data_IF_921546324692
#
_entry.id   IF_921546324692
#
_cell.length_a   1.000
_cell.length_b   1.000
_cell.length_c   1.000
_cell.angle_alpha   90.00
_cell.angle_beta   90.00
_cell.angle_gamma   90.00
#
_symmetry.space_group_name_H-M   'P 1'
#
loop_
_entity.id
_entity.type
_entity.pdbx_description
1 polymer ?
#
# COMPACT_ATOMS: atom_id res chain seq x y z
N UNK A 1 -11.77 54.82 8.00
CA UNK A 1 -11.58 54.07 6.90
C UNK A 1 -10.26 53.20 5.99
N UNK A 2 -9.53 53.18 7.47
CA UNK A 2 -8.13 52.66 7.60
C UNK A 2 -8.08 51.11 8.27
N UNK A 3 -9.57 50.50 8.47
CA UNK A 3 -9.28 49.41 9.36
C UNK A 3 -10.34 48.09 8.54
N UNK A 4 -11.05 48.49 7.63
CA UNK A 4 -11.73 47.14 6.60
C UNK A 4 -10.04 46.85 5.84
N UNK A 5 -9.28 47.08 5.78
CA UNK A 5 -8.36 46.36 4.77
C UNK A 5 -7.48 45.38 5.19
N UNK A 6 -7.48 45.40 6.63
CA UNK A 6 -6.80 44.28 7.68
C UNK A 6 -7.35 43.27 7.96
N UNK A 7 -8.42 42.79 7.87
CA UNK A 7 -9.50 41.87 7.91
C UNK A 7 -9.74 41.07 6.77
N UNK A 8 -9.56 41.66 5.80
CA UNK A 8 -9.41 40.66 4.27
C UNK A 8 -8.18 40.15 3.52
N UNK A 9 -7.09 40.71 4.58
CA UNK A 9 -5.51 39.95 4.51
C UNK A 9 -5.35 38.46 5.50
N UNK A 10 -6.30 38.42 6.47
CA UNK A 10 -6.43 37.57 6.92
C UNK A 10 -7.46 35.76 6.69
N UNK A 11 -8.24 36.29 5.88
CA UNK A 11 -9.14 35.21 5.33
C UNK A 11 -7.82 34.61 3.72
N UNK A 12 -6.81 35.13 3.65
CA UNK A 12 -6.04 34.16 2.26
C UNK A 12 -5.43 33.36 3.30
N UNK A 13 -4.84 33.38 4.16
CA UNK A 13 -3.94 32.28 4.74
C UNK A 13 -3.93 31.05 5.33
N UNK A 14 -5.72 30.78 5.02
CA UNK A 14 -5.96 29.33 5.24
C UNK A 14 -6.22 28.43 4.53
N UNK A 15 -5.65 28.24 3.52
CA UNK A 15 -5.85 26.75 2.55
C UNK A 15 -4.78 26.06 2.79
N UNK A 16 -3.36 26.55 2.77
CA UNK A 16 -2.24 25.54 2.40
C UNK A 16 -2.41 24.37 3.39
N UNK A 17 -2.24 24.42 4.71
CA UNK A 17 -1.90 23.41 5.63
C UNK A 17 -3.11 22.55 5.59
N UNK A 18 -4.55 22.74 5.40
CA UNK A 18 -5.81 21.88 5.22
C UNK A 18 -5.75 21.21 4.04
N UNK A 19 -5.12 21.53 2.84
CA UNK A 19 -5.49 20.81 1.80
C UNK A 19 -4.18 20.18 1.54
N UNK A 20 -2.52 20.14 2.43
CA UNK A 20 -1.56 19.27 2.71
C UNK A 20 -2.22 18.02 3.54
N UNK A 21 -2.99 18.82 4.83
CA UNK A 21 -3.80 17.28 5.27
C UNK A 21 -4.57 16.58 4.66
N UNK A 22 -5.29 17.14 3.89
CA UNK A 22 -6.09 16.01 2.95
C UNK A 22 -5.63 15.09 2.24
N UNK A 23 -5.01 15.56 1.29
CA UNK A 23 -4.12 15.05 0.10
C UNK A 23 -2.83 13.76 1.39
N UNK A 24 -2.31 14.35 2.32
CA UNK A 24 -1.71 13.15 3.20
C UNK A 24 -2.27 12.87 3.75
N UNK A 25 -3.62 12.78 4.41
CA UNK A 25 -4.77 11.43 5.12
C UNK A 25 -5.04 10.37 3.72
N UNK A 26 -5.13 10.99 2.36
CA UNK A 26 -5.97 10.46 1.42
C UNK A 26 -4.42 9.10 0.97
N UNK A 27 -3.48 9.72 0.32
CA UNK A 27 -2.67 8.81 0.62
C UNK A 27 -2.20 8.03 1.77
N UNK A 28 -2.17 8.25 3.27
CA UNK A 28 -1.82 7.51 3.90
C UNK A 28 -2.90 6.44 4.43
N UNK A 29 -4.22 6.70 4.15
CA UNK A 29 -5.34 5.59 3.86
C UNK A 29 -5.24 5.03 2.71
N UNK A 30 -4.65 5.14 1.44
CA UNK A 30 -4.51 4.23 0.82
C UNK A 30 -3.85 3.30 0.38
N UNK A 31 -2.31 3.93 1.38
CA UNK A 31 -1.08 3.48 1.95
C UNK A 31 -1.65 1.90 2.56
N UNK A 32 -2.43 2.18 4.08
CA UNK A 32 -2.57 0.96 4.22
C UNK A 32 -3.87 0.35 4.24
N UNK A 33 -4.03 1.00 2.89
CA UNK A 33 -5.16 -0.38 2.16
C UNK A 33 -4.05 -1.39 1.46
N UNK A 34 -3.00 -0.82 0.53
CA UNK A 34 -2.10 -1.44 -0.43
C UNK A 34 -1.10 -2.49 0.70
N UNK A 35 -1.02 -1.76 1.54
CA UNK A 35 0.47 -2.18 2.28
C UNK A 35 -0.41 -3.34 3.03
N UNK A 36 -1.44 -3.31 3.65
CA UNK A 36 -1.92 -4.38 4.73
C UNK A 36 -2.41 -5.49 3.37
N UNK A 37 -2.78 -5.19 2.42
CA UNK A 37 -2.67 -6.52 1.36
C UNK A 37 -1.57 -6.60 0.91
N UNK A 38 -0.47 -6.11 0.73
CA UNK A 38 1.15 -6.67 0.52
C UNK A 38 1.24 -7.58 2.00
N UNK A 39 0.89 -6.63 3.02
CA UNK A 39 1.40 -7.80 4.45
C UNK A 39 0.92 -9.25 4.15
N UNK A 40 -0.61 -9.36 3.64
CA UNK A 40 -1.31 -10.44 3.83
C UNK A 40 -0.58 -11.53 2.50
N UNK A 41 -0.19 -11.14 1.83
CA UNK A 41 0.13 -11.74 0.90
C UNK A 41 1.40 -12.35 1.25
N UNK A 42 2.39 -11.73 1.80
CA UNK A 42 3.27 -11.99 2.25
C UNK A 42 3.67 -12.94 3.45
N UNK A 43 2.22 -12.73 4.02
CA UNK A 43 2.35 -14.26 5.14
C UNK A 43 1.42 -15.31 4.50
N UNK A 44 0.48 -15.20 3.41
CA UNK A 44 0.23 -16.63 2.59
C UNK A 44 1.33 -17.20 1.71
N UNK A 45 1.90 -16.32 1.22
CA UNK A 45 3.39 -17.00 0.57
C UNK A 45 3.79 -17.74 1.60
N UNK A 46 4.45 -17.25 2.74
CA UNK A 46 4.99 -18.37 3.65
C UNK A 46 4.39 -19.19 4.25
N UNK A 47 2.76 -18.94 4.77
CA UNK A 47 2.40 -20.22 5.70
C UNK A 47 1.81 -21.05 4.35
N UNK A 48 1.25 -20.58 3.22
CA UNK A 48 0.83 -21.55 2.18
C UNK A 48 1.62 -22.22 1.24
N UNK A 49 3.36 -21.58 1.50
CA UNK A 49 4.28 -22.01 0.25
C UNK A 49 4.05 -21.66 -1.19
N UNK A 50 3.13 -21.32 -1.49
CA UNK A 50 3.02 -20.05 -2.76
C UNK A 50 3.45 -18.99 -3.26
N UNK A 51 3.94 -18.63 -4.35
CA UNK A 51 4.41 -17.85 -4.73
C UNK A 51 5.96 -17.37 -4.41
N UNK A 52 5.81 -15.87 -4.64
CA UNK A 52 7.50 -15.27 -4.50
C UNK A 52 7.55 -14.73 -3.35
N UNK A 53 7.44 -14.45 -2.22
CA UNK A 53 7.52 -12.95 -1.56
C UNK A 53 8.23 -11.81 -1.77
N UNK A 54 9.47 -12.39 -2.73
CA UNK A 54 10.36 -11.08 -3.17
C UNK A 54 9.25 -10.14 -4.25
N UNK A 55 8.17 -10.82 -5.20
CA UNK A 55 7.62 -10.16 -6.06
C UNK A 55 6.65 -9.20 -5.29
N UNK A 56 6.13 -9.17 -3.62
CA UNK A 56 5.50 -8.71 -3.18
C UNK A 56 6.49 -7.21 -2.39
N UNK A 57 7.66 -7.73 -2.22
CA UNK A 57 8.70 -6.81 -1.35
C UNK A 57 8.98 -5.39 -3.01
N UNK A 58 8.86 -5.99 -4.02
CA UNK A 58 9.08 -5.33 -5.09
C UNK A 58 8.25 -3.71 -4.96
N UNK A 59 6.70 -4.09 -4.29
CA UNK A 59 5.95 -2.96 -4.24
C UNK A 59 5.90 -2.23 -3.19
N UNK A 60 6.88 -2.92 -2.26
CA UNK A 60 7.41 -2.03 -0.74
C UNK A 60 8.26 -1.43 -1.19
N UNK A 61 9.36 -1.59 -1.58
CA UNK A 61 10.48 -0.63 -2.25
C UNK A 61 10.25 0.27 -3.54
N UNK A 62 8.43 0.29 -3.70
CA UNK A 62 8.33 0.97 -5.26
C UNK A 62 7.23 2.40 -4.46
N UNK A 63 6.93 1.90 -3.02
CA UNK A 63 5.79 2.97 -2.47
C UNK A 63 7.43 3.99 -1.52
N UNK A 64 8.41 3.30 -1.16
CA UNK A 64 9.77 3.78 -0.32
C UNK A 64 10.83 4.77 -1.11
N UNK A 65 10.69 4.43 -2.92
CA UNK A 65 10.64 5.18 -3.59
C UNK A 65 9.76 6.13 -3.74
N UNK A 66 9.08 6.06 -3.98
CA UNK A 66 7.58 7.44 -4.61
C UNK A 66 7.36 7.93 -3.66
N UNK A 67 7.50 7.78 -1.89
CA UNK A 67 7.38 8.39 -0.95
C UNK A 67 8.99 9.18 -0.96
N UNK A 68 10.15 8.74 -0.87
CA UNK A 68 11.04 9.78 -1.06
C UNK A 68 11.62 10.40 -2.65
N UNK A 69 10.67 10.40 -3.57
CA UNK A 69 10.81 11.58 -4.56
C UNK A 69 9.62 12.42 -4.29
N UNK A 70 8.58 12.37 -3.40
CA UNK A 70 7.58 13.49 -3.36
C UNK A 70 8.40 14.20 -2.14
N UNK A 71 8.92 13.54 -0.85
CA UNK A 71 9.57 14.67 -0.20
C UNK A 71 10.82 15.50 -0.67
N UNK A 72 11.38 15.05 -1.21
CA UNK A 72 12.22 15.52 -2.22
C UNK A 72 11.28 16.95 -3.48
N UNK A 73 10.20 16.99 -3.61
CA UNK A 73 9.25 18.15 -4.37
C UNK A 73 8.73 18.94 -3.77
N UNK A 74 7.38 18.62 -2.71
CA UNK A 74 7.36 18.47 -1.42
C UNK A 74 7.42 18.19 0.15
N UNK A 75 8.24 19.10 1.01
CA UNK A 75 8.48 18.64 1.98
C UNK A 75 7.31 18.11 3.07
N UNK A 76 6.30 18.88 2.90
CA UNK A 76 4.79 18.08 3.52
C UNK A 76 4.59 16.93 3.92
N UNK A 77 5.03 16.09 2.30
CA UNK A 77 5.14 14.42 2.62
C UNK A 77 6.04 14.13 3.67
N UNK A 78 6.90 14.82 4.41
CA UNK A 78 7.24 14.12 5.67
C UNK A 78 6.54 13.97 6.69
N UNK A 79 5.08 14.21 6.68
CA UNK A 79 4.23 13.98 7.53
C UNK A 79 3.44 12.75 7.41
N UNK A 80 3.13 11.99 6.27
CA UNK A 80 3.56 10.63 6.61
C UNK A 80 4.64 9.54 7.26
N UNK A 81 5.60 9.97 7.95
CA UNK A 81 6.52 9.71 8.49
C UNK A 81 6.42 9.89 10.17
N UNK A 82 5.67 10.52 10.45
CA UNK A 82 5.35 11.36 11.80
C UNK A 82 5.56 10.11 13.13
N UNK A 83 4.49 8.83 12.72
CA UNK A 83 4.50 7.61 13.46
C UNK A 83 5.91 6.80 13.58
N UNK A 84 6.45 6.94 12.93
CA UNK A 84 7.49 5.99 12.53
C UNK A 84 9.05 7.00 12.50
N UNK A 85 8.85 8.00 12.99
CA UNK A 85 10.30 8.85 13.13
C UNK A 85 11.44 7.76 14.03
N UNK A 86 10.82 7.33 15.37
CA UNK A 86 11.66 6.50 16.29
C UNK A 86 12.41 5.39 15.16
N UNK A 87 11.51 4.59 14.53
CA UNK A 87 11.88 3.81 13.70
C UNK A 87 13.00 4.13 12.65
N UNK A 88 12.62 5.34 11.96
CA UNK A 88 13.36 5.98 11.20
C UNK A 88 14.72 6.25 11.79
N UNK A 89 15.02 7.16 13.06
CA UNK A 89 16.29 7.40 13.28
C UNK A 89 17.01 6.22 13.79
N UNK A 90 16.67 5.38 14.24
CA UNK A 90 17.17 3.60 14.01
C UNK A 90 17.50 3.06 12.88
N UNK A 91 17.08 3.17 12.08
CA UNK A 91 17.16 2.80 10.82
C UNK A 91 18.59 3.40 9.92
N UNK A 92 18.03 4.93 10.07
CA UNK A 92 19.73 5.85 9.45
C UNK A 92 20.84 5.69 10.03
N UNK A 93 20.51 5.49 11.55
CA UNK A 93 21.95 4.79 12.26
C UNK A 93 22.35 3.86 12.21
N UNK A 94 22.04 2.74 11.30
CA UNK A 94 22.16 1.39 10.65
C UNK A 94 22.59 1.58 9.14
N UNK A 95 22.68 2.78 8.76
CA UNK A 95 22.82 2.62 7.11
C UNK A 95 21.82 2.40 6.20
N UNK A 96 20.24 2.11 7.05
CA UNK A 96 19.58 1.30 6.29
C UNK A 96 18.56 2.71 4.91
N UNK A 97 18.25 1.81 4.02
CA UNK A 97 17.05 2.64 3.07
C UNK A 97 15.96 2.72 3.07
N UNK A 98 14.95 1.89 4.34
CA UNK A 98 13.59 1.95 4.64
C UNK A 98 13.44 3.07 4.93
N UNK A 99 12.19 3.26 4.26
CA UNK A 99 11.26 4.36 4.38
C UNK A 99 9.86 4.11 4.81
N UNK A 100 9.00 5.07 4.65
CA UNK A 100 7.43 4.83 5.06
C UNK A 100 6.72 3.47 4.97
N UNK A 101 6.96 3.24 2.97
CA UNK A 101 6.20 1.73 3.16
C UNK A 101 7.15 0.14 3.51
N UNK A 102 8.16 0.46 4.10
CA UNK A 102 9.34 -0.35 4.37
C UNK A 102 8.27 -0.31 5.96
N UNK A 103 8.38 0.67 7.13
CA UNK A 103 8.09 0.86 8.43
C UNK A 103 6.52 0.47 8.50
N UNK A 104 5.85 0.99 7.70
CA UNK A 104 4.34 0.60 7.64
C UNK A 104 4.16 -1.04 7.10
N UNK A 105 4.95 -1.54 6.47
CA UNK A 105 4.91 -3.29 6.31
C UNK A 105 5.47 -3.95 7.35
N UNK A 106 6.72 -3.23 8.03
CA UNK A 106 7.02 -3.98 9.30
C UNK A 106 5.74 -3.86 10.45
N UNK A 107 5.30 -2.35 10.59
CA UNK A 107 4.12 -2.91 11.75
C UNK A 107 3.04 -3.57 11.40
N UNK A 108 2.33 -3.83 10.15
CA UNK A 108 1.41 -4.53 9.55
C UNK A 108 1.45 -6.00 9.45
N UNK A 109 2.69 -6.54 9.50
CA UNK A 109 3.25 -7.75 8.93
C UNK A 109 2.65 -9.24 10.17
N UNK A 110 3.26 -8.06 11.32
CA UNK A 110 2.97 -8.69 12.93
C UNK A 110 1.44 -8.82 13.20
N UNK A 111 0.64 -8.04 13.01
CA UNK A 111 -0.73 -8.07 13.14
C UNK A 111 -1.24 -9.33 12.08
N UNK A 112 -0.73 -9.33 10.83
CA UNK A 112 -1.54 -10.48 9.93
C UNK A 112 -0.98 -11.83 9.83
N UNK A 113 0.50 -11.67 10.56
CA UNK A 113 0.86 -13.06 11.02
C UNK A 113 0.19 -13.51 12.07
N UNK A 114 -0.03 -12.89 13.05
CA UNK A 114 -1.12 -12.69 14.30
C UNK A 114 -2.45 -13.70 13.55
N UNK A 115 -3.39 -12.98 13.16
CA UNK A 115 -4.52 -13.12 12.59
C UNK A 115 -4.24 -14.68 11.57
N UNK A 116 -3.38 -14.54 10.75
CA UNK A 116 -3.03 -16.18 10.24
C UNK A 116 -2.98 -17.35 11.25
N UNK A 117 -2.46 -16.71 12.05
CA UNK A 117 -1.62 -18.02 13.21
C UNK A 117 -3.28 -18.49 14.32
N UNK A 118 -3.67 -17.37 14.29
CA UNK A 118 -5.18 -17.68 15.24
C UNK A 118 -6.05 -18.24 14.41
N UNK A 119 -5.79 -18.44 12.71
CA UNK A 119 -7.08 -18.85 12.35
C UNK A 119 -6.27 -20.60 11.76
N UNK A 120 -5.46 -20.89 12.43
CA UNK A 120 -4.49 -21.93 11.94
C UNK A 120 -4.46 -22.09 10.55
N UNK A 121 -3.50 -22.63 10.30
CA UNK A 121 -2.50 -22.64 8.66
C UNK A 121 -3.75 -23.34 7.74
N UNK A 122 -4.32 -24.35 7.84
CA UNK A 122 -5.64 -25.18 6.98
C UNK A 122 -6.39 -23.98 6.72
N UNK A 123 -6.92 -23.24 7.42
CA UNK A 123 -8.45 -23.11 7.22
C UNK A 123 -8.10 -21.84 6.97
N UNK A 124 -6.67 -20.94 7.17
CA UNK A 124 -6.02 -19.75 6.69
C UNK A 124 -5.89 -19.73 4.59
N UNK A 125 -4.96 -20.97 4.82
CA UNK A 125 -4.95 -21.55 3.30
C UNK A 125 -5.98 -21.88 2.55
N UNK A 126 -7.19 -22.19 2.50
CA UNK A 126 -8.61 -22.46 2.49
C UNK A 126 -9.00 -20.90 2.41
N UNK A 127 -8.90 -20.02 3.08
CA UNK A 127 -10.02 -18.51 3.05
C UNK A 127 -9.55 -17.99 2.10
N UNK A 128 -9.17 -17.90 1.00
CA UNK A 128 -9.13 -17.36 -0.06
C UNK A 128 -7.89 -18.04 -1.53
N UNK A 129 -8.36 -18.21 -2.77
CA UNK A 129 -7.74 -18.87 -3.74
C UNK A 129 -6.35 -18.63 -3.53
N UNK A 130 -5.96 -18.78 -2.96
CA UNK A 130 -4.18 -17.78 -2.71
C UNK A 130 -3.32 -18.61 -3.84
N UNK A 131 -3.95 -19.66 -4.41
CA UNK A 131 -3.11 -20.23 -5.54
C UNK A 131 -3.12 -19.34 -7.06
N UNK A 132 -4.48 -18.63 -6.90
CA UNK A 132 -4.75 -17.50 -8.20
C UNK A 132 -4.17 -16.82 -8.12
N UNK A 133 -4.04 -15.99 -6.79
CA UNK A 133 -3.61 -14.66 -6.37
C UNK A 133 -2.24 -14.78 -6.42
N UNK A 134 -1.68 -15.46 -5.71
CA UNK A 134 -0.09 -15.49 -5.44
C UNK A 134 1.01 -16.11 -6.44
N UNK A 135 0.84 -17.15 -7.24
CA UNK A 135 1.44 -17.68 -8.60
C UNK A 135 1.27 -16.81 -9.55
N UNK A 136 2.16 -16.29 -10.18
CA UNK A 136 2.11 -15.67 -11.33
C UNK A 136 1.67 -16.75 -12.69
N UNK A 137 0.75 -16.41 -13.53
CA UNK A 137 -0.07 -17.67 -14.99
C UNK A 137 -0.75 -18.27 -14.49
N UNK A 138 -0.92 -18.54 -12.65
CA UNK A 138 -2.14 -19.63 -12.21
C UNK A 138 -3.41 -19.26 -12.62
N UNK A 139 -3.64 -18.19 -12.43
CA UNK A 139 -5.06 -17.49 -12.67
C UNK A 139 -5.54 -17.50 -14.51
N UNK A 140 -6.12 -18.87 -14.89
CA UNK A 140 -6.22 -19.30 -16.32
C UNK A 140 -7.52 -19.57 -16.45
N UNK A 141 -8.26 -19.26 -17.33
CA UNK A 141 -9.62 -19.20 -17.67
C UNK A 141 -10.17 -20.38 -17.11
N UNK A 142 -9.71 -22.16 -17.24
CA UNK A 142 -10.16 -22.70 -16.51
C UNK A 142 -9.91 -23.06 -15.35
N UNK A 143 -8.72 -22.68 -14.48
CA UNK A 143 -8.50 -22.82 -12.97
C UNK A 143 -9.53 -21.64 -12.71
N UNK A 144 -9.68 -20.19 -12.93
CA UNK A 144 -10.83 -19.62 -12.68
C UNK A 144 -12.29 -20.31 -12.87
N UNK A 145 -12.60 -20.59 -13.89
CA UNK A 145 -13.78 -21.55 -13.99
C UNK A 145 -14.18 -22.77 -13.29
N UNK A 146 -13.14 -23.55 -12.81
CA UNK A 146 -13.29 -24.71 -11.99
C UNK A 146 -12.89 -24.22 -10.65
N UNK A 147 -12.80 -23.48 -9.83
CA UNK A 147 -12.79 -22.79 -8.93
C UNK A 147 -14.27 -21.71 -8.53
N UNK A 148 -15.01 -21.21 -9.48
CA UNK A 148 -16.04 -21.09 -9.22
C UNK A 148 -17.11 -22.02 -9.53
N UNK A 149 -16.49 -22.72 -9.93
CA UNK A 149 -18.10 -23.90 -10.10
C UNK A 149 -17.86 -25.19 -8.51
N UNK A 150 -16.94 -24.46 -7.81
CA UNK A 150 -16.40 -25.30 -6.71
C UNK A 150 -16.86 -24.31 -5.50
N UNK A 151 -17.12 -22.89 -5.81
CA UNK A 151 -17.68 -22.07 -4.98
C UNK A 151 -18.29 -21.05 -5.80
N UNK A 152 -19.54 -21.33 -5.78
CA UNK A 152 -20.86 -20.40 -6.64
C UNK A 152 -21.14 -19.33 -5.91
N UNK A 153 -21.15 -18.98 -4.75
CA UNK A 153 -20.66 -17.77 -4.00
C UNK A 153 -19.20 -16.61 -4.37
N UNK A 154 -18.36 -17.39 -5.09
CA UNK A 154 -17.19 -16.30 -5.42
C UNK A 154 -17.49 -15.02 -6.40
N UNK A 155 -18.67 -14.25 -6.11
CA UNK A 155 -18.87 -13.75 -7.29
C UNK A 155 -17.77 -12.69 -7.96
N UNK A 156 -17.03 -12.32 -6.65
CA UNK A 156 -16.10 -11.09 -7.18
C UNK A 156 -14.57 -11.48 -7.58
N UNK A 157 -14.42 -12.87 -7.74
CA UNK A 157 -13.24 -13.55 -8.24
C UNK A 157 -12.74 -12.65 -9.42
N UNK A 158 -12.93 -12.08 -10.21
CA UNK A 158 -12.08 -12.01 -11.37
C UNK A 158 -11.72 -10.18 -11.26
N UNK A 159 -12.57 -9.03 -10.01
CA UNK A 159 -12.29 -7.83 -9.53
C UNK A 159 -10.86 -8.29 -8.43
N UNK A 160 -11.43 -8.75 -7.63
CA UNK A 160 -10.55 -9.30 -6.56
C UNK A 160 -8.99 -9.64 -7.54
N UNK A 161 -8.86 -10.79 -8.32
CA UNK A 161 -7.31 -10.97 -9.30
C UNK A 161 -6.78 -9.77 -9.32
N UNK A 162 -7.95 -8.97 -10.71
CA UNK A 162 -7.29 -7.77 -11.36
C UNK A 162 -6.93 -6.63 -9.67
N UNK A 163 -7.25 -6.61 -8.44
CA UNK A 163 -7.02 -5.80 -7.44
C UNK A 163 -5.73 -6.25 -7.09
N UNK A 164 -5.36 -7.84 -7.05
CA UNK A 164 -3.83 -8.35 -7.22
C UNK A 164 -3.14 -7.80 -7.50
N UNK A 165 -3.89 -8.09 -8.94
CA UNK A 165 -2.34 -7.68 -10.27
C UNK A 165 -2.24 -6.34 -9.94
N UNK A 166 -3.02 -5.10 -9.97
CA UNK A 166 -2.91 -3.59 -9.79
C UNK A 166 -1.76 -3.44 -8.98
N UNK A 167 -2.20 -4.59 -7.61
CA UNK A 167 -1.01 -3.57 -6.59
C UNK A 167 0.53 -4.38 -6.57
N UNK A 168 0.17 -5.78 -7.31
CA UNK A 168 1.61 -6.14 -8.16
C UNK A 168 2.02 -5.50 -9.05
N UNK A 169 1.51 -4.92 -9.92
CA UNK A 169 1.98 -4.00 -10.61
C UNK A 169 2.70 -2.68 -10.20
N UNK A 170 2.24 -2.39 -9.05
CA UNK A 170 2.79 -1.36 -8.84
C UNK A 170 4.89 -1.00 -8.55
N UNK A 171 5.05 -2.31 -7.95
CA UNK A 171 6.43 -2.70 -7.95
C UNK A 171 7.26 -2.87 -8.69
N UNK A 172 6.77 -2.62 -10.44
CA UNK A 172 7.59 -2.67 -11.52
C UNK A 172 7.22 -1.11 -12.16
N UNK A 173 5.77 -0.45 -11.78
CA UNK A 173 5.64 0.58 -12.54
C UNK A 173 6.64 2.28 -12.23
N UNK A 174 7.80 2.29 -12.92
CA UNK A 174 8.53 3.33 -12.71
C UNK A 174 7.82 4.72 -12.98
N UNK A 175 6.43 4.85 -14.06
CA UNK A 175 6.19 5.62 -14.38
C UNK A 175 5.66 6.13 -13.08
N UNK A 176 4.72 5.57 -12.27
CA UNK A 176 4.19 5.67 -11.36
C UNK A 176 5.26 6.39 -10.19
N UNK A 177 6.21 5.91 -9.93
CA UNK A 177 7.53 6.36 -8.92
C UNK A 177 7.35 7.84 -9.06
N UNK A 178 7.88 7.96 -10.11
CA UNK A 178 8.10 9.78 -10.74
C UNK A 178 7.15 10.40 -11.22
N UNK A 179 5.80 9.93 -11.00
CA UNK A 179 4.79 10.79 -11.70
C UNK A 179 4.73 12.20 -10.42
N UNK A 180 4.08 13.27 -11.04
CA UNK A 180 3.79 14.37 -10.01
C UNK A 180 3.23 14.23 -8.88
N UNK A 181 3.80 14.64 -7.74
CA UNK A 181 3.31 14.78 -6.61
C UNK A 181 2.11 15.55 -6.29
N UNK A 182 1.38 15.93 -7.06
CA UNK A 182 0.32 16.86 -7.09
C UNK A 182 -0.81 15.64 -7.53
N UNK A 183 -0.26 14.72 -8.17
CA UNK A 183 -1.43 13.71 -8.68
C UNK A 183 -1.74 12.57 -7.85
N UNK A 184 -2.63 11.94 -7.89
CA UNK A 184 -3.40 10.98 -6.96
C UNK A 184 -1.82 10.22 -6.43
N UNK A 185 -1.57 9.81 -4.80
CA UNK A 185 -0.39 9.54 -4.95
C UNK A 185 -0.16 7.79 -5.15
N UNK A 186 -1.42 7.03 -5.12
CA UNK A 186 -1.82 5.78 -5.62
C UNK A 186 -2.60 5.97 -7.30
N UNK A 187 -2.22 5.08 -8.49
CA UNK A 187 -2.97 5.04 -9.11
C UNK A 187 -4.00 4.67 -9.39
N UNK A 188 -5.39 5.13 -9.91
CA UNK A 188 -6.25 4.50 -10.21
C UNK A 188 -6.32 3.51 -10.68
N UNK A 189 -6.91 2.45 -9.55
CA UNK A 189 -7.55 1.38 -10.09
C UNK A 189 -9.09 1.08 -10.75
N UNK A 190 -8.51 1.02 -12.00
CA UNK A 190 -9.74 1.06 -13.09
C UNK A 190 -10.47 -0.44 -13.10
#
# INVERSE_FOLDING_TARGET
MRWLLALLAMLALVPAARADDAKLFKAGSGGAIILSTVAEMMVATGMCSLGDREDWQKVVAAVDRRYRFCVTKDAAWSGLMEDFKPAEAKAKAEGSSRSWGSFAIESLLGTRAAEARAMGMMAYCAKMPWKLILVPGAATAEAKAEYMKANPQATTLEQGLAFFSYIRDLGSNTAWVEAPCDKDFWPEFK
#
